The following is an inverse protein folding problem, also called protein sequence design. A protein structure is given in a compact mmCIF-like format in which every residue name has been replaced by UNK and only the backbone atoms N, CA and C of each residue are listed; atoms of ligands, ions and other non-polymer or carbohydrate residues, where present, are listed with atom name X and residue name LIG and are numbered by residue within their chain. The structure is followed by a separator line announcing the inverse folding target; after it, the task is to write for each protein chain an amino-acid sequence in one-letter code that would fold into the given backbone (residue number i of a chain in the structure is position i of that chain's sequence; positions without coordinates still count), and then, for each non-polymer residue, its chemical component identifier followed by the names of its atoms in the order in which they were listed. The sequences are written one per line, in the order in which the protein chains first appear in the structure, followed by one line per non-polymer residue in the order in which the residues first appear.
data_IF_092605247204
#
_entry.id   IF_092605247204
#
_cell.length_a   1.000
_cell.length_b   1.000
_cell.length_c   1.000
_cell.angle_alpha   90.00
_cell.angle_beta   90.00
_cell.angle_gamma   90.00
#
_symmetry.space_group_name_H-M   'P 1'
#
loop_
_entity.id
_entity.type
_entity.pdbx_description
1 polymer ?
#
# COMPACT_ATOMS: atom_id res chain seq x y z
N UNK A 1 53.94 21.58 -67.10
CA UNK A 1 53.17 22.36 -66.83
C UNK A 1 52.92 22.59 -65.07
N UNK A 2 54.32 23.45 -64.69
CA UNK A 2 53.39 24.68 -63.84
C UNK A 2 52.53 24.26 -62.53
N UNK A 3 51.99 24.33 -61.41
CA UNK A 3 53.30 24.53 -60.54
C UNK A 3 52.86 24.34 -59.09
N UNK A 4 53.84 24.04 -58.20
CA UNK A 4 54.39 25.17 -57.30
C UNK A 4 53.46 25.26 -56.58
N UNK A 5 53.50 25.15 -55.09
CA UNK A 5 54.44 25.57 -54.17
C UNK A 5 53.53 25.06 -52.62
N UNK A 6 54.66 24.74 -51.55
CA UNK A 6 54.86 24.87 -50.27
C UNK A 6 54.09 25.24 -49.32
N UNK A 7 53.99 25.51 -47.81
CA UNK A 7 54.57 24.64 -46.91
C UNK A 7 53.68 24.37 -45.75
N UNK A 8 54.26 23.45 -44.80
CA UNK A 8 55.25 23.59 -43.56
C UNK A 8 53.92 23.51 -42.32
N UNK A 9 54.80 23.17 -41.70
CA UNK A 9 55.11 23.08 -39.40
C UNK A 9 54.18 23.20 -38.51
N UNK A 10 53.88 22.01 -38.11
CA UNK A 10 54.32 21.30 -36.61
C UNK A 10 54.19 22.15 -35.87
N UNK A 11 53.71 21.25 -34.31
CA UNK A 11 53.29 21.40 -33.06
C UNK A 11 51.82 21.23 -32.36
N UNK A 12 51.38 21.22 -31.50
CA UNK A 12 51.58 20.08 -30.69
C UNK A 12 50.40 20.15 -29.54
N UNK A 13 50.26 19.05 -29.08
CA UNK A 13 49.79 18.46 -28.00
C UNK A 13 48.19 19.43 -27.10
N UNK A 14 47.49 18.43 -26.79
CA UNK A 14 46.17 18.48 -26.48
C UNK A 14 45.18 17.67 -26.17
N UNK A 15 45.25 17.01 -24.70
CA UNK A 15 43.83 16.13 -24.89
C UNK A 15 43.12 16.57 -24.04
N UNK A 16 41.81 16.55 -23.89
CA UNK A 16 40.79 16.55 -22.83
C UNK A 16 39.73 16.72 -23.49
N UNK A 17 38.19 16.67 -23.09
CA UNK A 17 37.68 15.29 -21.74
C UNK A 17 36.63 14.66 -22.52
N UNK A 18 36.09 13.23 -21.86
CA UNK A 18 34.79 12.87 -21.88
C UNK A 18 34.04 13.74 -21.63
N UNK A 19 32.82 14.42 -22.21
CA UNK A 19 31.60 14.58 -22.19
C UNK A 19 30.62 13.67 -21.66
N UNK A 20 30.33 13.53 -20.68
CA UNK A 20 29.51 13.46 -19.69
C UNK A 20 28.17 12.92 -20.05
N UNK A 21 27.87 11.49 -19.76
CA UNK A 21 26.91 10.83 -20.24
C UNK A 21 25.64 12.13 -19.72
N UNK A 22 24.48 12.14 -20.61
CA UNK A 22 23.04 12.37 -19.68
C UNK A 22 22.48 11.80 -18.90
N UNK A 23 23.25 12.77 -17.11
CA UNK A 23 22.56 12.59 -16.24
C UNK A 23 21.08 13.00 -16.20
N UNK A 24 19.90 12.06 -16.63
CA UNK A 24 18.57 13.15 -17.02
C UNK A 24 17.57 11.98 -16.78
N UNK A 25 17.83 10.89 -15.99
CA UNK A 25 16.84 9.77 -16.08
C UNK A 25 16.64 8.94 -15.00
N UNK A 26 16.92 9.47 -13.52
CA UNK A 26 16.90 8.62 -12.25
C UNK A 26 15.42 9.82 -11.55
N UNK A 27 15.53 10.97 -12.05
CA UNK A 27 14.84 11.64 -10.51
C UNK A 27 13.31 11.55 -11.67
N UNK A 28 13.10 11.36 -12.54
CA UNK A 28 11.47 11.64 -13.42
C UNK A 28 10.84 9.91 -13.05
N UNK A 29 11.56 9.06 -12.92
CA UNK A 29 11.68 7.69 -12.27
C UNK A 29 10.86 7.54 -10.87
N UNK A 30 11.44 8.56 -9.83
CA UNK A 30 11.20 8.56 -8.51
C UNK A 30 9.94 9.26 -8.38
N UNK A 31 9.45 10.08 -9.11
CA UNK A 31 8.96 10.91 -9.17
C UNK A 31 7.36 10.44 -9.90
N UNK A 32 7.00 9.79 -10.79
CA UNK A 32 5.85 9.41 -11.63
C UNK A 32 5.96 7.69 -10.30
N UNK A 33 6.65 7.26 -9.67
CA UNK A 33 6.23 6.01 -8.66
C UNK A 33 6.08 6.54 -7.48
N UNK A 34 6.10 7.83 -7.04
CA UNK A 34 5.54 8.50 -6.00
C UNK A 34 3.97 9.06 -6.15
N UNK A 35 4.01 9.45 -7.46
CA UNK A 35 2.56 10.36 -8.40
C UNK A 35 1.73 9.09 -8.24
N UNK A 36 1.54 8.14 -8.77
CA UNK A 36 1.24 6.78 -8.84
C UNK A 36 0.72 6.05 -7.62
N UNK A 37 2.13 6.33 -6.44
CA UNK A 37 1.49 5.77 -5.49
C UNK A 37 0.71 6.75 -4.24
N UNK A 38 0.79 7.97 -4.20
CA UNK A 38 -0.20 9.24 -4.18
C UNK A 38 -1.48 8.86 -4.58
N UNK A 39 -1.53 8.45 -6.38
CA UNK A 39 -2.88 8.16 -6.82
C UNK A 39 -3.91 7.65 -5.97
N UNK A 40 -3.19 6.33 -6.05
CA UNK A 40 -3.23 5.02 -5.58
C UNK A 40 -4.13 5.22 -4.13
N UNK A 41 -3.16 5.79 -3.56
CA UNK A 41 -3.49 6.43 -1.64
C UNK A 41 -5.02 7.05 -1.70
N UNK A 42 -5.17 8.02 -2.03
CA UNK A 42 -6.03 8.81 -2.68
C UNK A 42 -7.34 8.33 -3.33
N UNK A 43 -7.35 7.38 -3.91
CA UNK A 43 -8.14 6.77 -4.80
C UNK A 43 -8.74 5.48 -3.48
N UNK A 44 -7.81 4.60 -2.94
CA UNK A 44 -8.15 3.97 -2.04
C UNK A 44 -8.76 4.95 -0.14
N UNK A 45 -8.71 6.12 -0.41
CA UNK A 45 -9.09 6.38 1.28
C UNK A 45 -10.66 7.26 0.21
N UNK A 46 -10.62 7.50 -1.03
CA UNK A 46 -11.67 8.17 -1.34
C UNK A 46 -13.04 6.71 -1.50
N UNK A 47 -12.65 5.86 -1.66
CA UNK A 47 -13.23 4.78 -1.58
C UNK A 47 -14.08 4.01 -0.24
N UNK A 48 -13.12 4.45 0.42
CA UNK A 48 -13.33 4.41 1.88
C UNK A 48 -14.10 5.12 2.43
N UNK A 49 -14.34 6.10 2.50
CA UNK A 49 -15.21 7.34 2.37
C UNK A 49 -16.30 7.27 2.00
N UNK A 50 -16.35 6.91 1.30
CA UNK A 50 -18.06 6.65 0.15
C UNK A 50 -18.44 5.33 1.15
N UNK A 51 -18.11 4.26 1.30
CA UNK A 51 -17.86 3.33 2.38
C UNK A 51 -18.36 3.52 3.25
N UNK A 52 -17.90 3.87 3.86
CA UNK A 52 -17.77 4.45 5.34
C UNK A 52 -19.07 5.10 5.85
N UNK A 53 -19.45 6.57 5.01
CA UNK A 53 -19.89 7.45 5.22
C UNK A 53 -21.45 7.16 5.37
N UNK A 54 -22.01 6.45 5.30
CA UNK A 54 -23.18 5.31 5.03
C UNK A 54 -23.42 4.82 6.57
N UNK A 55 -22.61 3.97 6.74
CA UNK A 55 -22.19 3.03 7.80
C UNK A 55 -21.92 3.79 9.25
N UNK A 56 -21.33 4.82 9.12
CA UNK A 56 -20.84 5.48 10.35
C UNK A 56 -21.18 7.09 10.65
N UNK A 57 -22.03 7.43 9.50
CA UNK A 57 -22.69 8.70 9.97
C UNK A 57 -21.48 9.66 10.22
N UNK A 58 -20.32 9.84 9.48
CA UNK A 58 -19.11 11.01 9.62
C UNK A 58 -18.20 10.44 11.07
N UNK A 59 -18.62 9.42 11.86
CA UNK A 59 -18.36 9.02 12.65
C UNK A 59 -17.05 8.50 12.33
N UNK A 60 -16.01 8.53 11.43
CA UNK A 60 -14.94 7.92 10.95
C UNK A 60 -13.39 8.78 10.42
N UNK A 61 -12.30 8.73 10.83
CA UNK A 61 -10.90 9.14 10.49
C UNK A 61 -10.17 7.91 9.85
N UNK A 62 -9.84 8.75 8.46
CA UNK A 62 -8.82 7.72 7.63
C UNK A 62 -7.42 8.79 7.52
N UNK A 63 -6.59 8.08 8.38
CA UNK A 63 -5.24 8.33 7.93
C UNK A 63 -4.60 7.37 6.91
N UNK A 64 -4.05 8.64 5.65
CA UNK A 64 -3.57 7.84 4.43
C UNK A 64 -1.81 7.93 4.90
N UNK A 65 -1.36 6.52 4.33
CA UNK A 65 0.19 6.99 3.41
C UNK A 65 0.82 6.63 5.03
N UNK A 66 0.31 5.12 6.15
CA UNK A 66 1.18 5.31 7.32
C UNK A 66 2.36 4.45 7.34
N UNK A 67 3.58 4.78 7.92
CA UNK A 67 4.86 4.39 7.92
C UNK A 67 4.78 3.75 9.27
N UNK A 68 5.10 2.48 9.45
CA UNK A 68 5.41 1.90 10.78
C UNK A 68 6.81 1.42 10.30
N UNK A 69 7.56 2.10 12.01
CA UNK A 69 9.70 1.46 11.40
C UNK A 69 9.34 0.62 13.05
N UNK A 70 10.14 -0.35 12.61
CA UNK A 70 10.28 -1.42 13.51
C UNK A 70 11.33 -0.60 14.76
N UNK A 71 10.96 -0.85 16.35
CA UNK A 71 11.99 -0.58 17.34
C UNK A 71 13.24 -0.70 16.70
N UNK A 72 14.02 0.32 17.07
CA UNK A 72 15.78 0.60 16.83
C UNK A 72 16.21 -1.09 17.12
N UNK A 73 16.75 -1.56 16.28
CA UNK A 73 17.64 -2.76 16.70
C UNK A 73 17.05 -3.93 16.11
N UNK A 74 16.05 -4.06 15.30
CA UNK A 74 15.44 -4.74 14.61
C UNK A 74 14.97 -4.39 13.10
N UNK A 75 15.89 -6.10 12.83
CA UNK A 75 16.28 -5.79 11.04
C UNK A 75 14.55 -6.14 10.41
N UNK A 76 13.30 -5.69 10.78
CA UNK A 76 12.38 -6.09 10.31
C UNK A 76 12.21 -5.10 8.96
N UNK A 77 11.88 -5.31 7.99
CA UNK A 77 11.31 -3.89 6.97
C UNK A 77 10.38 -3.10 7.69
N UNK A 78 10.86 -1.87 7.20
CA UNK A 78 10.20 -0.66 7.28
C UNK A 78 8.59 -1.18 6.65
N UNK A 79 7.60 -1.08 7.34
CA UNK A 79 5.86 -1.46 6.73
C UNK A 79 5.25 -0.16 6.55
N UNK A 80 4.91 -0.33 5.34
CA UNK A 80 4.25 0.92 4.75
C UNK A 80 2.58 0.34 4.36
N UNK A 81 1.58 1.57 4.71
CA UNK A 81 0.06 0.97 4.69
C UNK A 81 -0.22 1.65 3.85
N UNK A 82 -0.77 1.91 3.07
CA UNK A 82 -1.80 3.34 2.17
C UNK A 82 -2.96 3.69 2.76
N UNK A 83 -3.63 3.08 4.03
CA UNK A 83 -5.18 3.62 4.41
C UNK A 83 -5.16 2.85 6.09
N UNK A 84 -5.41 4.02 7.31
CA UNK A 84 -5.96 3.16 8.19
C UNK A 84 -6.97 4.08 8.22
N UNK A 85 -7.76 3.07 8.57
CA UNK A 85 -9.33 3.57 8.87
C UNK A 85 -10.06 3.31 9.90
N UNK A 86 -10.20 4.40 11.25
CA UNK A 86 -10.48 4.20 11.99
C UNK A 86 -12.12 4.93 12.61
N UNK A 87 -12.81 3.76 12.98
CA UNK A 87 -14.49 3.59 13.31
C UNK A 87 -14.81 3.45 14.56
N UNK A 88 -16.16 4.09 14.94
CA UNK A 88 -16.64 3.55 16.19
C UNK A 88 -16.27 1.66 16.82
N UNK A 89 -15.96 0.83 15.63
CA UNK A 89 -15.96 -0.56 15.70
C UNK A 89 -14.81 -1.36 15.55
N UNK A 90 -13.76 -0.15 15.54
CA UNK A 90 -12.61 -0.61 14.99
C UNK A 90 -11.64 0.34 14.03
N UNK A 91 -9.89 -0.55 14.13
CA UNK A 91 -9.65 0.08 13.40
C UNK A 91 -9.23 -0.66 12.30
N UNK A 92 -9.20 -0.24 10.64
CA UNK A 92 -8.84 -1.26 9.90
C UNK A 92 -7.42 -0.71 9.15
N UNK A 93 -6.08 -1.74 9.15
CA UNK A 93 -4.88 -1.14 7.96
C UNK A 93 -5.79 -1.81 6.71
N UNK A 94 -5.45 -1.03 5.42
CA UNK A 94 -6.12 -1.41 4.37
C UNK A 94 -4.92 -0.75 3.84
N UNK A 95 -4.60 -2.07 2.65
CA UNK A 95 -3.61 -2.04 1.76
C UNK A 95 -4.02 -2.23 0.09
N UNK A 96 -4.07 -1.29 -0.91
CA UNK A 96 -4.14 -1.79 -2.24
C UNK A 96 -3.22 -2.97 -2.60
N UNK A 97 -3.46 -4.06 -3.53
CA UNK A 97 -2.72 -4.60 -4.35
C UNK A 97 -3.79 -4.92 -5.84
N UNK A 98 -2.65 -4.72 -6.54
CA UNK A 98 -2.57 -4.09 -7.92
C UNK A 98 -2.69 -5.76 -9.04
N UNK A 99 -2.61 -6.94 -7.98
CA UNK A 99 -3.16 -8.30 -8.57
C UNK A 99 -3.93 -8.64 -10.22
N UNK A 100 -3.65 -9.31 -11.00
CA UNK A 100 -4.16 -9.60 -12.04
C UNK A 100 -4.73 -11.11 -12.10
N UNK A 101 -5.91 -11.94 -12.46
CA UNK A 101 -6.21 -13.28 -12.55
C UNK A 101 -6.85 -13.65 -11.38
N UNK A 102 -7.09 -14.73 -11.50
CA UNK A 102 -7.66 -15.68 -10.06
C UNK A 102 -6.64 -16.02 -9.13
N UNK A 103 -7.04 -15.53 -7.68
CA UNK A 103 -6.60 -15.61 -6.38
C UNK A 103 -7.52 -16.74 -5.98
N UNK A 104 -6.59 -17.53 -5.39
CA UNK A 104 -6.67 -19.10 -4.36
C UNK A 104 -6.04 -19.32 -3.80
N UNK A 105 -6.69 -19.95 -2.42
CA UNK A 105 -5.58 -19.96 -1.23
C UNK A 105 -4.67 -20.96 -1.47
N UNK A 106 -3.73 -21.34 -1.12
CA UNK A 106 -3.04 -22.19 -0.87
C UNK A 106 -3.05 -23.48 -0.07
N UNK A 107 -1.83 -24.54 -0.10
CA UNK A 107 -2.03 -25.16 1.60
C UNK A 107 -1.77 -24.48 2.28
N UNK A 108 -0.81 -23.34 2.34
CA UNK A 108 -0.52 -22.56 3.44
C UNK A 108 -0.95 -20.99 3.59
N UNK A 109 -1.67 -20.59 4.29
CA UNK A 109 -2.46 -19.33 4.78
C UNK A 109 -2.12 -18.33 4.17
N UNK A 110 -0.25 -18.43 3.99
CA UNK A 110 1.12 -18.00 4.07
C UNK A 110 0.94 -17.42 3.08
N UNK A 111 0.81 -18.29 1.87
CA UNK A 111 0.57 -17.70 0.13
C UNK A 111 -0.44 -17.83 -0.67
N UNK A 112 -0.71 -17.34 -1.49
CA UNK A 112 -1.94 -17.09 -2.51
C UNK A 112 -1.14 -17.68 -3.82
N UNK A 113 -1.83 -18.94 -4.79
CA UNK A 113 -2.06 -18.83 -5.78
C UNK A 113 -2.81 -17.60 -6.75
N UNK A 114 -1.77 -17.14 -7.95
CA UNK A 114 -2.39 -16.50 -8.78
C UNK A 114 -2.73 -16.92 -10.14
N UNK A 115 -3.54 -17.35 -10.48
CA UNK A 115 -3.51 -17.99 -11.66
C UNK A 115 -3.75 -16.73 -13.22
N UNK A 116 -2.86 -16.27 -13.73
CA UNK A 116 -3.21 -15.85 -14.82
C UNK A 116 -3.68 -16.16 -16.04
N UNK A 117 -4.31 -15.54 -17.24
CA UNK A 117 -4.55 -15.20 -18.53
C UNK A 117 -3.97 -15.96 -19.28
N UNK A 118 -3.93 -17.19 -19.76
CA UNK A 118 -2.96 -18.41 -20.18
C UNK A 118 -3.10 -19.51 -19.06
N UNK A 119 -3.21 -19.31 -17.87
CA UNK A 119 -2.89 -20.86 -17.04
C UNK A 119 -1.85 -20.92 -16.34
N UNK A 120 -1.05 -19.79 -16.04
CA UNK A 120 0.31 -19.45 -15.55
C UNK A 120 0.08 -19.13 -14.30
N UNK A 121 -0.01 -20.30 -13.22
CA UNK A 121 -0.30 -20.45 -11.66
C UNK A 121 1.13 -20.07 -11.38
N UNK A 122 1.43 -18.67 -10.55
CA UNK A 122 2.01 -18.01 -9.93
C UNK A 122 1.94 -18.08 -8.05
N UNK A 123 2.71 -18.38 -6.99
CA UNK A 123 2.44 -18.85 -5.66
C UNK A 123 3.40 -17.27 -5.30
N UNK A 124 2.12 -15.74 -4.66
CA UNK A 124 2.48 -15.27 -3.82
C UNK A 124 2.62 -14.95 -2.29
N UNK A 125 3.61 -14.35 -1.69
CA UNK A 125 2.64 -14.33 -0.45
C UNK A 125 1.62 -13.24 -0.16
N UNK A 126 0.66 -13.87 1.14
CA UNK A 126 -0.50 -13.26 1.43
C UNK A 126 -0.22 -11.95 1.74
N UNK A 127 -0.94 -10.62 1.09
CA UNK A 127 -0.85 -9.67 1.08
C UNK A 127 -1.01 -9.36 3.00
N UNK A 128 -1.85 -9.67 3.59
CA UNK A 128 -2.15 -9.36 4.88
C UNK A 128 -0.95 -9.88 6.13
N UNK A 129 -0.47 -10.69 5.63
CA UNK A 129 0.97 -11.32 6.29
C UNK A 129 1.97 -9.47 5.93
N UNK A 130 2.21 -8.89 5.14
CA UNK A 130 3.00 -7.40 4.93
C UNK A 130 1.88 -6.19 5.55
N UNK A 131 1.23 -6.79 6.30
CA UNK A 131 0.13 -5.56 7.14
C UNK A 131 0.15 -5.88 8.38
N UNK A 132 0.79 -7.31 8.76
CA UNK A 132 1.32 -7.53 10.36
C UNK A 132 1.83 -7.27 10.71
N UNK A 133 3.13 -6.33 10.55
CA UNK A 133 4.29 -5.65 11.61
C UNK A 133 3.13 -4.19 11.82
N UNK A 134 2.16 -3.67 11.19
CA UNK A 134 1.50 -2.52 11.02
C UNK A 134 0.56 -2.83 12.16
N UNK A 135 -0.47 -3.84 12.19
CA UNK A 135 -1.48 -4.11 12.64
C UNK A 135 -0.98 -4.37 14.06
N UNK A 136 0.35 -5.27 14.36
CA UNK A 136 0.74 -5.53 16.08
C UNK A 136 1.10 -3.95 16.38
N UNK A 137 2.20 -3.08 15.66
CA UNK A 137 2.11 -2.15 16.08
C UNK A 137 1.00 -1.36 16.62
N UNK A 138 0.15 -1.05 16.26
CA UNK A 138 -1.19 -0.26 16.25
C UNK A 138 -2.07 -0.74 17.04
N UNK A 139 -1.79 -2.36 17.52
CA UNK A 139 -2.59 -2.71 18.55
C UNK A 139 -1.92 -2.33 19.85
N UNK A 140 -0.43 -2.65 19.70
CA UNK A 140 0.56 -1.80 21.05
C UNK A 140 -0.10 -0.73 21.37
N UNK A 141 0.24 0.61 19.96
CA UNK A 141 -0.41 2.09 20.31
C UNK A 141 -1.36 2.08 20.88
N UNK A 142 -2.85 1.40 20.49
CA UNK A 142 -4.14 1.52 20.83
C UNK A 142 -4.76 1.06 21.91
N UNK A 143 -3.54 0.20 22.79
CA UNK A 143 -3.60 -0.67 23.94
C UNK A 143 -4.79 -0.17 24.52
N UNK A 144 -4.61 0.88 25.24
CA UNK A 144 -6.02 1.92 25.78
C UNK A 144 -6.76 1.45 25.66
N UNK A 145 -7.35 1.52 24.65
CA UNK A 145 -8.11 2.31 23.68
C UNK A 145 -9.49 0.93 23.76
N UNK A 146 -8.77 -0.08 23.79
CA UNK A 146 -9.57 -2.00 23.76
C UNK A 146 -9.89 -2.13 22.17
N UNK A 147 -9.66 -1.17 21.06
CA UNK A 147 -10.14 -1.07 20.24
C UNK A 147 -9.51 -2.70 19.17
N UNK A 148 -10.13 -3.24 18.49
CA UNK A 148 -9.46 -4.27 17.57
C UNK A 148 -9.19 -4.27 16.45
N UNK A 149 -8.11 -4.26 16.32
CA UNK A 149 -7.44 -3.89 14.70
C UNK A 149 -6.89 -5.02 13.95
N UNK A 150 -6.97 -4.50 12.35
CA UNK A 150 -7.33 -5.47 12.03
C UNK A 150 -6.63 -5.38 10.18
N UNK A 151 -5.94 -5.98 9.88
CA UNK A 151 -5.24 -5.88 8.26
C UNK A 151 -6.36 -6.47 6.84
N UNK A 152 -6.49 -5.53 6.32
CA UNK A 152 -7.40 -5.57 4.91
C UNK A 152 -6.77 -5.67 3.45
N UNK A 153 -6.74 -6.30 2.56
CA UNK A 153 -6.05 -5.81 1.42
C UNK A 153 -7.67 -6.03 0.41
N UNK A 154 -6.94 -4.92 -0.39
CA UNK A 154 -8.19 -4.49 -1.29
C UNK A 154 -7.51 -4.83 -3.08
N UNK A 155 -8.08 -5.69 -3.63
CA UNK A 155 -7.93 -5.97 -4.89
C UNK A 155 -8.57 -5.29 -5.91
N UNK A 156 -7.84 -3.81 -6.56
CA UNK A 156 -8.52 -3.14 -7.06
C UNK A 156 -9.06 -3.18 -8.29
N UNK A 157 -8.01 -4.48 -9.51
CA UNK A 157 -8.00 -4.99 -10.42
C UNK A 157 -9.49 -5.51 -10.66
N UNK A 158 -10.06 -5.30 -11.87
CA UNK A 158 -11.39 -5.55 -12.13
C UNK A 158 -11.17 -6.87 -12.71
N UNK A 159 -9.67 -7.35 -13.79
CA UNK A 159 -9.56 -8.48 -14.40
C UNK A 159 -8.86 -9.50 -12.60
N UNK A 160 -9.03 -9.36 -11.82
CA UNK A 160 -8.90 -10.37 -10.52
C UNK A 160 -9.96 -10.91 -10.28
N UNK A 161 -10.14 -11.85 -10.06
CA UNK A 161 -11.34 -13.01 -9.24
C UNK A 161 -10.82 -13.73 -8.14
N UNK A 162 -11.41 -12.92 -6.95
CA UNK A 162 -10.76 -13.40 -5.86
C UNK A 162 -11.95 -14.46 -5.22
N UNK A 163 -11.14 -15.68 -4.87
CA UNK A 163 -11.99 -17.33 -4.95
C UNK A 163 -12.77 -16.86 -3.19
N UNK A 164 -14.07 -17.36 -3.08
CA UNK A 164 -14.61 -17.28 -1.84
C UNK A 164 -13.74 -18.24 -0.62
N UNK A 165 -13.05 -18.93 -1.05
CA UNK A 165 -12.51 -19.62 0.03
C UNK A 165 -11.61 -19.17 0.65
N UNK A 166 -10.63 -18.42 -0.01
CA UNK A 166 -9.85 -17.11 1.10
C UNK A 166 -9.61 -16.45 1.72
N UNK A 167 -9.44 -15.96 2.80
CA UNK A 167 -9.71 -15.14 3.73
C UNK A 167 -10.34 -14.12 3.81
N UNK A 168 -11.41 -14.00 4.44
CA UNK A 168 -12.33 -12.44 4.37
C UNK A 168 -11.75 -10.96 4.24
N UNK A 169 -10.64 -11.23 5.07
CA UNK A 169 -9.76 -9.84 4.92
C UNK A 169 -9.44 -9.61 3.20
N UNK A 170 -9.24 -10.41 2.70
CA UNK A 170 -8.63 -10.28 1.53
C UNK A 170 -10.02 -10.02 0.28
N UNK A 171 -10.28 -8.61 -0.14
CA UNK A 171 -11.62 -8.21 -0.88
C UNK A 171 -11.56 -7.59 -2.01
N UNK A 172 -12.77 -7.52 -2.36
CA UNK A 172 -12.84 -6.63 -3.75
C UNK A 172 -13.41 -5.25 -3.40
N UNK A 173 -13.25 -4.07 -4.16
CA UNK A 173 -13.96 -3.07 -3.99
C UNK A 173 -15.20 -2.48 -3.07
N UNK A 174 -15.73 -3.75 -4.29
CA UNK A 174 -17.83 -3.49 -4.18
C UNK A 174 -17.95 -4.46 -2.71
N UNK A 175 -16.92 -4.97 -2.48
CA UNK A 175 -17.27 -6.65 -1.06
C UNK A 175 -16.74 -5.36 0.33
N UNK A 176 -16.53 -3.91 -0.19
CA UNK A 176 -15.78 -3.45 1.32
C UNK A 176 -17.02 -3.12 2.28
N UNK A 177 -18.49 -2.49 1.63
CA UNK A 177 -19.55 -2.17 1.91
C UNK A 177 -20.00 -3.15 3.32
N UNK A 178 -20.03 -4.74 2.46
CA UNK A 178 -20.78 -5.87 3.04
C UNK A 178 -19.53 -6.31 4.42
N UNK A 179 -18.03 -5.87 4.12
CA UNK A 179 -17.36 -6.20 4.71
C UNK A 179 -17.14 -5.43 6.34
N UNK A 180 -17.53 -4.27 6.15
CA UNK A 180 -17.99 -3.44 7.37
C UNK A 180 -19.31 -3.00 8.06
N UNK A 181 -20.20 -3.40 6.85
CA UNK A 181 -21.45 -3.92 7.66
C UNK A 181 -21.65 -5.00 8.85
N UNK A 182 -20.69 -5.92 8.13
CA UNK A 182 -20.77 -7.42 9.04
C UNK A 182 -19.88 -7.04 10.57
N UNK A 183 -19.10 -6.68 10.27
CA UNK A 183 -17.80 -5.91 11.46
C UNK A 183 -18.88 -4.78 12.39
N UNK A 184 -19.49 -3.78 11.94
CA UNK A 184 -20.38 -3.06 12.88
C UNK A 184 -21.62 -3.96 13.37
N UNK A 185 -21.88 -5.09 12.73
CA UNK A 185 -22.92 -5.56 13.27
C UNK A 185 -22.88 -6.60 14.48
N UNK A 186 -21.64 -7.21 14.58
CA UNK A 186 -20.67 -8.17 14.83
C UNK A 186 -20.56 -7.14 16.39
N UNK A 187 -19.91 -6.08 16.12
CA UNK A 187 -19.55 -5.07 17.24
C UNK A 187 -20.68 -4.87 18.22
N UNK A 188 -21.93 -4.28 17.45
CA UNK A 188 -23.20 -4.04 18.12
C UNK A 188 -23.76 -5.38 19.03
N UNK A 189 -23.87 -6.47 18.53
CA UNK A 189 -23.98 -7.84 19.21
C UNK A 189 -23.32 -8.22 20.22
N UNK A 190 -22.22 -7.78 20.01
CA UNK A 190 -20.79 -7.89 21.67
C UNK A 190 -21.14 -7.08 22.38
N UNK A 191 -22.26 -6.07 22.34
CA UNK A 191 -22.25 -5.20 23.08
C UNK A 191 -20.92 -4.33 23.58
N UNK A 192 -19.85 -4.43 22.92
CA UNK A 192 -18.84 -3.27 23.39
C UNK A 192 -19.16 -1.74 23.32
N UNK A 193 -18.15 -1.32 24.14
CA UNK A 193 -18.06 0.51 24.20
C UNK A 193 -17.84 0.76 22.78
N UNK A 194 -18.28 1.93 22.08
CA UNK A 194 -17.61 2.28 20.65
C UNK A 194 -16.31 2.70 20.65
N UNK A 195 -15.54 3.06 20.10
CA UNK A 195 -14.40 3.14 20.25
C UNK A 195 -14.05 4.85 20.03
N UNK A 196 -12.90 5.51 21.01
CA UNK A 196 -12.53 6.80 21.11
C UNK A 196 -12.29 7.29 19.58
N UNK A 197 -12.89 7.67 18.80
CA UNK A 197 -12.44 8.05 16.86
C UNK A 197 -11.49 8.99 16.99
N UNK A 198 -11.69 10.18 18.37
CA UNK A 198 -11.30 11.04 18.34
C UNK A 198 -9.34 11.22 19.35
N UNK A 199 -9.58 10.78 19.55
CA UNK A 199 -8.04 10.08 20.52
C UNK A 199 -7.46 9.18 19.92
N UNK A 200 -7.69 8.19 18.97
CA UNK A 200 -7.32 7.82 18.17
C UNK A 200 -6.40 8.36 16.97
N UNK A 201 -7.27 8.97 16.62
CA UNK A 201 -7.32 10.14 15.25
C UNK A 201 -5.82 11.04 16.10
N UNK A 202 -5.92 11.70 17.12
CA UNK A 202 -5.46 12.62 16.98
C UNK A 202 -3.92 12.34 17.82
N UNK A 203 -3.51 10.44 18.31
CA UNK A 203 -2.65 9.88 18.78
C UNK A 203 -1.30 8.78 17.13
N UNK A 204 -2.40 8.61 15.70
CA UNK A 204 -2.75 8.66 14.32
C UNK A 204 -1.56 9.38 13.83
N UNK A 205 -2.45 11.03 14.06
CA UNK A 205 -1.29 12.01 13.51
C UNK A 205 -0.28 12.37 14.41
N UNK A 206 -0.13 12.12 15.63
CA UNK A 206 1.58 12.28 16.13
C UNK A 206 2.40 11.14 15.51
N UNK A 207 2.02 9.98 14.83
CA UNK A 207 3.07 9.59 14.59
C UNK A 207 3.17 9.13 12.86
N UNK A 208 2.59 9.60 11.90
CA UNK A 208 2.27 9.86 10.89
C UNK A 208 3.28 11.62 10.53
#
# INVERSE_FOLDING_TARGET
MKGSTSAATTLETEKPPLSRGRFGDVDDRLDFSRTAECHRVNALSQELRSVLSPICREAYFIQQALTVQPAMGKREPVTRVDCVAVTQFGVFVVDSVDWIGIISPTFNDDTLSITEEGGVVSNRSCPIRRLEPAVVFLRALLEDFHCPVEGVAVFHRDDCIVNPSVPPSLLKPDELHHFFRVKLNRFINQRRHFVDIDGIGMQLMAIG
#
